data_IF_799421767323
#
_entry.id   IF_799421767323
#
_cell.length_a   1.000
_cell.length_b   1.000
_cell.length_c   1.000
_cell.angle_alpha   90.00
_cell.angle_beta   90.00
_cell.angle_gamma   90.00
#
_symmetry.space_group_name_H-M   'P 1'
#
loop_
_entity.id
_entity.type
_entity.pdbx_description
1 polymer ?
#
# COMPACT_ATOMS: atom_id res chain seq x y z
N UNK A 1 -39.89 31.77 -24.64
CA UNK A 1 -38.89 31.56 -24.17
C UNK A 1 -38.78 32.17 -22.74
N UNK A 2 -39.00 32.91 -22.29
CA UNK A 2 -39.16 33.37 -20.73
C UNK A 2 -39.51 32.35 -19.46
N UNK A 3 -40.95 31.64 -19.90
CA UNK A 3 -41.66 30.52 -19.43
C UNK A 3 -40.48 29.58 -19.11
N UNK A 4 -39.65 28.90 -20.45
CA UNK A 4 -38.57 27.86 -20.28
C UNK A 4 -37.47 28.35 -19.15
N UNK A 5 -37.10 29.35 -19.43
CA UNK A 5 -36.05 29.97 -17.99
C UNK A 5 -36.19 29.72 -16.88
N UNK A 6 -37.42 30.03 -17.11
CA UNK A 6 -38.11 30.64 -15.25
C UNK A 6 -38.38 28.64 -15.15
N UNK A 7 -38.44 27.81 -15.48
CA UNK A 7 -38.75 26.08 -15.40
C UNK A 7 -36.64 25.97 -15.00
N UNK A 8 -35.91 26.30 -15.55
CA UNK A 8 -34.57 25.69 -15.77
C UNK A 8 -33.88 26.31 -14.45
N UNK A 9 -34.40 27.56 -14.34
CA UNK A 9 -33.79 27.80 -12.98
C UNK A 9 -33.76 27.48 -11.32
N UNK A 10 -35.18 26.72 -11.22
CA UNK A 10 -35.22 26.12 -9.83
C UNK A 10 -34.47 24.42 -9.73
N UNK A 11 -34.13 23.96 -11.03
CA UNK A 11 -33.32 23.07 -11.40
C UNK A 11 -32.02 22.89 -11.37
N UNK A 12 -31.87 24.37 -11.26
CA UNK A 12 -30.27 24.61 -11.54
C UNK A 12 -29.78 24.64 -10.23
N UNK A 13 -30.66 25.48 -9.33
CA UNK A 13 -30.54 25.64 -7.89
C UNK A 13 -30.44 24.58 -6.83
N UNK A 14 -31.78 23.77 -7.51
CA UNK A 14 -31.44 22.28 -6.60
C UNK A 14 -30.20 21.20 -6.78
N UNK A 15 -29.77 21.90 -8.28
CA UNK A 15 -28.66 20.99 -8.57
C UNK A 15 -27.48 21.69 -7.83
N UNK A 16 -27.45 22.82 -7.15
CA UNK A 16 -26.29 23.44 -6.48
C UNK A 16 -26.39 23.29 -5.04
N UNK A 17 -26.87 22.53 -4.60
CA UNK A 17 -26.87 21.69 -3.23
C UNK A 17 -26.23 20.18 -3.20
N UNK A 18 -25.87 19.74 -4.52
CA UNK A 18 -25.09 18.96 -4.77
C UNK A 18 -23.96 18.88 -4.33
N UNK A 19 -23.63 18.49 -2.50
CA UNK A 19 -22.54 17.97 -1.84
C UNK A 19 -21.43 17.20 -2.85
N UNK A 20 -20.41 17.64 -2.60
CA UNK A 20 -19.36 17.07 -3.52
C UNK A 20 -19.20 15.65 -3.28
N UNK A 21 -20.12 15.17 -4.57
CA UNK A 21 -20.84 13.41 -4.26
C UNK A 21 -19.35 12.73 -4.95
N UNK A 22 -18.52 13.10 -5.21
CA UNK A 22 -17.27 12.36 -5.50
C UNK A 22 -16.24 13.27 -5.25
N UNK A 23 -14.80 12.37 -5.08
CA UNK A 23 -13.52 13.68 -5.16
C UNK A 23 -12.10 12.41 -5.23
N UNK A 24 -11.74 12.91 -5.50
CA UNK A 24 -9.98 11.84 -6.03
C UNK A 24 -9.03 12.39 -5.67
N UNK A 25 -7.82 11.92 -5.86
CA UNK A 25 -6.48 12.59 -5.53
C UNK A 25 -5.18 11.52 -4.81
N UNK A 26 -4.10 12.09 -4.77
CA UNK A 26 -2.91 11.34 -4.06
C UNK A 26 -2.88 11.16 -2.92
N UNK A 27 -2.45 9.76 -2.07
CA UNK A 27 -2.67 9.63 -1.24
C UNK A 27 -0.89 8.66 -0.86
N UNK A 28 -0.49 9.28 0.23
CA UNK A 28 1.07 9.18 0.85
C UNK A 28 0.71 8.18 2.24
N UNK A 29 1.62 6.81 2.21
CA UNK A 29 1.16 6.65 3.14
C UNK A 29 2.54 6.33 3.81
N UNK A 30 2.78 5.81 5.08
CA UNK A 30 4.25 5.02 5.84
C UNK A 30 3.71 4.22 7.01
N UNK A 31 3.98 2.58 6.40
CA UNK A 31 3.26 1.80 6.73
C UNK A 31 4.24 0.98 8.17
N UNK A 32 3.48 0.79 8.96
CA UNK A 32 4.49 0.81 10.35
C UNK A 32 4.26 -1.05 10.65
N UNK A 33 5.42 -1.65 10.37
CA UNK A 33 5.55 -2.71 10.77
C UNK A 33 7.75 -3.21 11.35
N UNK A 34 7.65 -4.17 12.04
CA UNK A 34 8.94 -4.42 11.71
C UNK A 34 9.21 -5.96 11.29
N UNK A 35 10.04 -6.36 10.79
CA UNK A 35 10.85 -7.81 9.99
C UNK A 35 11.98 -7.59 10.92
N UNK A 36 11.93 -9.29 11.51
CA UNK A 36 13.09 -9.12 12.00
C UNK A 36 14.10 -10.35 11.28
N UNK A 37 15.58 -10.12 11.74
CA UNK A 37 16.42 -10.79 10.71
C UNK A 37 16.19 -12.28 10.90
N UNK A 38 16.41 -12.54 9.27
CA UNK A 38 16.19 -14.25 8.94
C UNK A 38 17.62 -14.45 8.20
N UNK A 39 18.00 -15.95 9.27
CA UNK A 39 19.05 -16.57 8.16
C UNK A 39 18.60 -17.89 8.04
N UNK A 40 18.52 -18.42 6.72
CA UNK A 40 18.56 -19.60 5.99
C UNK A 40 19.79 -20.36 5.42
N UNK A 41 19.62 -21.82 5.70
CA UNK A 41 21.01 -22.07 5.07
C UNK A 41 21.04 -23.24 3.83
N UNK A 42 21.20 -23.63 3.14
CA UNK A 42 21.49 -24.89 2.55
C UNK A 42 22.51 -26.33 2.80
N UNK A 43 22.35 -27.22 2.31
CA UNK A 43 23.24 -27.77 3.49
C UNK A 43 22.77 -29.26 2.45
N UNK A 44 23.94 -30.18 1.88
CA UNK A 44 24.22 -31.32 1.29
C UNK A 44 24.48 -31.55 2.40
N UNK A 45 23.90 -33.08 1.73
CA UNK A 45 23.97 -34.00 3.58
C UNK A 45 24.08 -32.94 5.23
N UNK A 46 25.41 -33.04 5.69
CA UNK A 46 25.25 -32.59 6.44
C UNK A 46 25.93 -31.33 6.61
N UNK A 47 26.63 -30.98 5.45
CA UNK A 47 27.44 -29.61 5.31
C UNK A 47 26.36 -28.61 4.70
N UNK A 48 26.88 -27.62 5.85
CA UNK A 48 26.16 -26.14 5.43
C UNK A 48 27.30 -25.72 3.76
N UNK A 49 26.46 -25.66 2.91
CA UNK A 49 27.01 -25.22 1.30
C UNK A 49 27.04 -23.82 0.82
N UNK A 50 25.48 -23.06 1.54
CA UNK A 50 25.89 -21.90 1.31
C UNK A 50 24.88 -21.35 2.67
N UNK A 51 24.68 -19.89 2.99
CA UNK A 51 23.65 -19.35 3.93
C UNK A 51 23.28 -17.67 3.45
N UNK A 52 22.20 -17.36 3.32
CA UNK A 52 21.35 -16.17 3.32
C UNK A 52 21.12 -15.50 4.10
N UNK A 53 21.24 -14.55 4.61
CA UNK A 53 20.81 -13.40 5.50
C UNK A 53 20.28 -12.59 5.30
N UNK A 54 18.88 -12.10 5.55
CA UNK A 54 17.77 -11.48 5.34
C UNK A 54 18.31 -10.41 6.57
N UNK A 55 18.57 -9.12 6.58
CA UNK A 55 18.85 -8.41 7.84
C UNK A 55 17.27 -7.85 7.83
N UNK A 56 17.03 -7.09 9.57
CA UNK A 56 15.88 -7.01 9.62
C UNK A 56 15.76 -5.22 9.30
N UNK A 57 14.39 -5.04 9.25
CA UNK A 57 14.00 -3.76 8.25
C UNK A 57 12.49 -3.45 9.08
N UNK A 58 12.44 -2.28 8.92
CA UNK A 58 11.24 -1.62 9.48
C UNK A 58 10.57 -1.14 8.61
N UNK A 59 9.02 -0.31 8.81
CA UNK A 59 8.50 0.19 7.67
C UNK A 59 8.59 0.82 6.37
N UNK A 60 7.69 1.33 5.86
CA UNK A 60 7.62 1.02 4.53
C UNK A 60 6.50 2.46 4.06
N UNK A 61 7.51 3.26 2.99
CA UNK A 61 6.59 4.32 2.68
C UNK A 61 6.08 4.09 1.20
N UNK A 62 4.80 4.90 0.81
CA UNK A 62 3.83 4.53 -0.14
C UNK A 62 3.35 5.81 -0.64
N UNK A 63 3.42 5.34 -2.10
CA UNK A 63 2.32 6.58 -2.89
C UNK A 63 0.97 5.87 -2.99
N UNK A 64 0.18 6.21 -3.63
CA UNK A 64 -1.12 5.94 -4.40
C UNK A 64 -1.94 6.90 -4.90
N UNK A 65 -2.79 6.48 -5.61
CA UNK A 65 -4.45 6.71 -5.70
C UNK A 65 -5.70 6.58 -5.26
N UNK A 66 -6.52 7.77 -4.51
CA UNK A 66 -7.88 7.18 -3.99
C UNK A 66 -9.09 8.03 -4.77
N UNK A 67 -10.32 7.24 -4.74
CA UNK A 67 -11.33 7.91 -5.44
C UNK A 67 -12.68 7.39 -3.93
N UNK A 68 -13.33 8.79 -3.62
CA UNK A 68 -14.46 8.15 -2.74
C UNK A 68 -15.67 9.16 -3.45
N UNK A 69 -16.69 8.50 -2.76
CA UNK A 69 -18.32 8.77 -3.25
C UNK A 69 -18.99 8.51 -1.82
N UNK A 70 -19.44 10.13 -2.03
CA UNK A 70 -20.40 10.57 -0.95
C UNK A 70 -21.86 10.77 -1.48
N UNK A 71 -22.04 9.98 -2.25
CA UNK A 71 -23.68 9.91 -2.43
C UNK A 71 -24.71 9.21 -1.82
N UNK A 72 -23.68 8.06 -1.05
CA UNK A 72 -24.62 6.99 -0.33
C UNK A 72 -25.18 7.81 0.94
N UNK A 73 -26.15 7.26 0.96
CA UNK A 73 -27.11 7.73 2.63
C UNK A 73 -26.07 6.99 3.57
N UNK A 74 -25.84 8.07 4.65
CA UNK A 74 -24.87 7.15 5.76
C UNK A 74 -23.79 6.75 5.73
N UNK A 75 -23.03 6.46 4.41
CA UNK A 75 -21.64 6.26 4.76
C UNK A 75 -21.32 6.49 3.10
N UNK A 76 -20.12 6.83 3.36
CA UNK A 76 -19.22 7.01 1.73
C UNK A 76 -18.13 5.55 1.36
N UNK A 77 -18.04 5.99 0.49
CA UNK A 77 -17.77 4.77 -0.54
C UNK A 77 -16.16 5.02 -0.28
N UNK A 78 -14.71 4.23 -0.36
CA UNK A 78 -13.46 4.71 -0.74
C UNK A 78 -12.66 3.67 -1.15
N UNK A 79 -12.18 3.87 -2.38
CA UNK A 79 -11.63 2.87 -3.45
C UNK A 79 -10.27 3.65 -3.29
N UNK A 80 -9.01 2.79 -3.24
CA UNK A 80 -7.94 3.13 -3.04
C UNK A 80 -6.81 2.14 -3.57
N UNK A 81 -5.91 2.53 -4.12
CA UNK A 81 -4.64 1.52 -5.00
C UNK A 81 -3.41 2.42 -4.57
N UNK A 82 -2.57 1.66 -4.06
CA UNK A 82 -1.53 1.97 -3.25
C UNK A 82 0.03 1.23 -3.43
N UNK A 83 1.35 1.98 -4.07
CA UNK A 83 2.19 1.39 -4.07
C UNK A 83 3.20 1.40 -3.11
N UNK A 84 3.49 0.36 -2.17
CA UNK A 84 4.89 0.42 -0.94
C UNK A 84 5.95 -0.38 -0.86
N UNK A 85 7.23 0.78 -0.47
CA UNK A 85 8.09 0.34 -0.80
C UNK A 85 9.06 0.46 0.08
N UNK A 86 9.62 -0.69 0.98
CA UNK A 86 10.56 -0.82 1.76
C UNK A 86 11.88 -1.62 1.60
N UNK A 87 12.88 -0.96 1.48
CA UNK A 87 14.76 -0.76 1.61
C UNK A 87 14.67 -2.74 2.58
N UNK A 88 15.50 -3.20 2.11
CA UNK A 88 16.52 -4.01 3.11
C UNK A 88 17.29 -4.80 2.48
N UNK A 89 18.50 -5.17 3.40
CA UNK A 89 19.67 -5.54 3.03
C UNK A 89 19.81 -7.15 2.96
N UNK A 90 20.48 -7.84 2.71
CA UNK A 90 20.71 -8.88 2.50
C UNK A 90 22.08 -9.46 2.31
N UNK A 91 22.77 -10.66 3.25
CA UNK A 91 24.19 -11.32 2.80
C UNK A 91 24.09 -12.67 2.55
N UNK A 92 25.06 -12.69 1.40
CA UNK A 92 24.72 -14.56 0.61
C UNK A 92 26.19 -14.58 1.25
N UNK A 93 26.69 -16.15 1.46
CA UNK A 93 27.85 -16.68 1.48
C UNK A 93 27.85 -17.88 1.20
N UNK A 94 28.70 -18.29 0.45
CA UNK A 94 28.43 -20.13 -0.22
C UNK A 94 30.08 -20.48 0.36
N UNK A 95 30.64 -21.64 -0.22
CA UNK A 95 31.98 -22.05 -0.57
C UNK A 95 32.69 -21.20 -1.19
N UNK A 96 32.42 -20.79 -2.16
CA UNK A 96 32.99 -19.99 -3.38
C UNK A 96 33.41 -18.50 -3.04
N UNK A 97 32.55 -18.12 -2.71
CA UNK A 97 31.78 -16.48 -2.75
C UNK A 97 31.73 -16.32 -1.47
N UNK A 98 31.38 -14.69 -1.08
CA UNK A 98 30.66 -14.05 -0.14
C UNK A 98 30.41 -12.47 -0.72
N UNK A 99 29.18 -12.28 -0.20
CA UNK A 99 28.51 -11.02 -0.85
C UNK A 99 27.99 -10.66 0.26
N UNK A 100 28.74 -9.57 0.43
CA UNK A 100 28.58 -8.70 1.91
C UNK A 100 26.92 -7.95 1.57
N UNK A 101 26.83 -7.21 2.64
CA UNK A 101 25.38 -6.83 2.45
C UNK A 101 25.24 -5.97 1.57
N UNK A 102 24.08 -6.41 0.57
CA UNK A 102 23.47 -6.02 -0.49
C UNK A 102 22.26 -5.15 -0.37
N UNK A 103 21.56 -4.26 -1.06
CA UNK A 103 20.61 -3.15 -0.53
C UNK A 103 19.61 -4.17 -2.08
N UNK A 104 18.26 -4.55 -0.93
CA UNK A 104 17.31 -4.86 -2.26
C UNK A 104 15.56 -4.08 -1.55
N UNK A 105 14.64 -4.33 -2.57
CA UNK A 105 13.52 -3.87 -2.03
C UNK A 105 12.44 -4.41 -2.00
N UNK A 106 11.76 -4.65 -1.09
CA UNK A 106 10.33 -5.08 -0.84
C UNK A 106 9.13 -4.20 -1.46
N UNK A 107 8.22 -4.69 -2.02
CA UNK A 107 7.81 -3.85 -2.87
C UNK A 107 5.96 -4.45 -2.65
N UNK A 108 5.16 -3.47 -2.08
CA UNK A 108 3.93 -3.93 -1.98
C UNK A 108 2.58 -3.37 -2.94
N UNK A 109 1.85 -3.82 -3.94
CA UNK A 109 1.23 -3.20 -4.82
C UNK A 109 -0.51 -3.86 -3.61
N UNK A 110 -1.18 -2.46 -3.09
CA UNK A 110 -2.46 -3.05 -2.25
C UNK A 110 -3.59 -2.32 -3.35
N UNK A 111 -4.67 -3.24 -2.51
CA UNK A 111 -6.21 -2.16 -3.10
C UNK A 111 -6.49 -2.45 -1.52
N UNK A 112 -7.81 -1.22 -1.66
CA UNK A 112 -8.88 -0.97 -0.49
C UNK A 112 -10.27 -0.47 -1.13
N UNK A 113 -11.02 -0.83 -0.41
CA UNK A 113 -12.35 -0.85 -0.80
C UNK A 113 -13.01 -0.45 0.65
N UNK A 114 -13.38 0.80 1.02
CA UNK A 114 -13.56 1.06 2.80
C UNK A 114 -14.99 1.27 2.19
N UNK A 115 -15.79 1.44 3.49
CA UNK A 115 -17.10 2.31 3.98
C UNK A 115 -16.99 3.14 5.12
N UNK A 116 -16.68 4.33 4.92
CA UNK A 116 -16.80 5.14 5.85
C UNK A 116 -17.79 5.77 6.60
N UNK A 117 -18.13 5.74 7.22
CA UNK A 117 -19.27 6.92 8.66
C UNK A 117 -18.33 7.71 8.84
N UNK A 118 -19.38 9.29 8.76
CA UNK A 118 -19.03 10.63 9.69
C UNK A 118 -19.55 10.08 10.88
N UNK A 119 -18.33 10.67 12.24
CA UNK A 119 -18.89 10.57 13.52
C UNK A 119 -19.17 12.17 14.09
N UNK A 120 -18.31 12.33 13.55
CA UNK A 120 -18.47 13.98 13.82
C UNK A 120 -18.25 15.01 12.60
N UNK A 121 -18.77 16.23 12.17
CA UNK A 121 -18.90 16.87 11.59
C UNK A 121 -18.99 18.50 12.06
N UNK A 122 -18.10 19.71 11.69
CA UNK A 122 -17.86 20.86 11.87
C UNK A 122 -17.72 21.70 10.72
N UNK A 123 -18.45 22.17 10.51
CA UNK A 123 -18.57 23.49 8.87
C UNK A 123 -18.32 24.73 9.27
N UNK A 124 -17.75 25.67 8.65
CA UNK A 124 -17.75 26.79 8.61
C UNK A 124 -18.53 27.43 7.17
N UNK A 125 -19.53 27.98 6.77
CA UNK A 125 -20.48 27.78 6.14
C UNK A 125 -19.62 28.45 4.71
N UNK A 126 -19.61 27.86 3.51
CA UNK A 126 -18.97 28.25 2.34
C UNK A 126 -17.40 28.34 2.43
N UNK A 127 -17.13 28.06 3.74
CA UNK A 127 -15.07 28.24 3.74
C UNK A 127 -15.03 26.69 3.79
N UNK A 128 -15.04 26.43 4.68
CA UNK A 128 -14.34 24.87 5.57
C UNK A 128 -15.38 24.01 5.90
N UNK A 129 -15.07 22.46 5.79
CA UNK A 129 -15.26 21.41 6.68
C UNK A 129 -14.53 20.35 7.48
N UNK A 130 -14.78 20.26 8.60
CA UNK A 130 -13.80 18.96 9.49
C UNK A 130 -15.02 17.84 9.65
N UNK A 131 -14.47 16.95 9.23
CA UNK A 131 -14.73 15.59 9.38
C UNK A 131 -14.44 14.29 10.56
N UNK A 132 -14.27 13.96 11.43
CA UNK A 132 -13.76 12.63 11.89
C UNK A 132 -14.68 11.65 11.51
N UNK A 133 -14.23 10.61 10.61
CA UNK A 133 -14.40 9.50 10.16
C UNK A 133 -13.90 8.39 10.94
N UNK A 134 -14.59 7.03 10.60
CA UNK A 134 -14.30 5.52 11.02
C UNK A 134 -15.15 5.03 10.05
N UNK A 135 -14.11 3.70 9.71
CA UNK A 135 -14.34 2.59 8.42
C UNK A 135 -14.00 1.39 8.34
N UNK A 136 -14.51 0.65 7.65
CA UNK A 136 -13.90 -0.94 8.02
C UNK A 136 -14.34 -1.35 6.53
N UNK A 137 -13.38 -1.88 5.76
CA UNK A 137 -13.19 -2.60 4.58
C UNK A 137 -12.67 -3.67 4.26
N UNK A 138 -12.19 -4.11 2.81
CA UNK A 138 -11.44 -5.28 2.19
C UNK A 138 -10.48 -4.62 1.88
N UNK A 139 -9.48 -5.70 1.42
CA UNK A 139 -8.54 -5.06 1.12
C UNK A 139 -7.64 -6.54 0.33
N UNK A 140 -6.76 -6.33 -0.41
CA UNK A 140 -6.02 -7.13 -1.85
C UNK A 140 -4.46 -6.71 -1.79
N UNK A 141 -3.58 -7.13 -1.56
CA UNK A 141 -2.24 -7.06 -1.03
C UNK A 141 -1.43 -8.33 -3.05
N UNK A 142 -0.82 -7.93 -3.21
CA UNK A 142 0.59 -8.62 -3.79
C UNK A 142 1.85 -7.77 -3.93
N UNK A 143 3.11 -8.52 -3.26
CA UNK A 143 4.14 -8.36 -2.31
C UNK A 143 5.18 -9.09 -3.31
N UNK A 144 5.77 -9.03 -3.71
CA UNK A 144 7.74 -9.46 -3.93
C UNK A 144 8.18 -10.56 -2.64
N UNK A 145 8.27 -11.71 -3.32
CA UNK A 145 8.79 -12.70 -2.00
C UNK A 145 10.30 -11.80 -1.23
N UNK A 146 10.54 -12.34 -0.25
CA UNK A 146 11.75 -11.86 0.50
C UNK A 146 13.22 -12.57 -0.29
N UNK A 147 14.12 -12.38 -0.22
CA UNK A 147 15.55 -12.62 -0.68
C UNK A 147 15.77 -14.08 -0.23
N UNK A 148 15.47 -15.19 -0.47
CA UNK A 148 15.71 -16.90 -0.28
C UNK A 148 16.67 -17.24 -1.27
N UNK A 149 16.49 -18.69 -0.81
CA UNK A 149 17.65 -19.56 -1.34
C UNK A 149 17.06 -19.79 -2.60
N UNK A 150 15.62 -19.99 -3.11
CA UNK A 150 15.30 -20.29 -4.60
C UNK A 150 15.48 -18.97 -5.27
N UNK A 151 15.24 -17.77 -4.98
CA UNK A 151 15.63 -17.06 -5.13
C UNK A 151 16.98 -16.51 -6.13
N UNK A 152 17.93 -16.41 -4.96
CA UNK A 152 19.79 -16.56 -5.25
C UNK A 152 19.55 -17.72 -6.51
N UNK A 153 19.27 -19.12 -6.56
CA UNK A 153 19.60 -20.43 -7.33
C UNK A 153 19.11 -19.73 -8.61
N UNK A 154 18.01 -19.30 -9.17
CA UNK A 154 17.24 -18.44 -10.03
C UNK A 154 17.79 -17.72 -10.70
N UNK A 155 18.48 -16.56 -9.71
CA UNK A 155 19.59 -15.70 -9.98
C UNK A 155 20.77 -15.54 -10.66
N UNK A 156 20.94 -16.30 -9.82
CA UNK A 156 22.68 -16.89 -9.97
C UNK A 156 22.99 -17.90 -11.20
N UNK A 157 22.00 -18.29 -11.72
CA UNK A 157 21.77 -19.11 -13.20
C UNK A 157 22.81 -19.80 -13.46
N UNK A 158 23.24 -21.02 -12.29
CA UNK A 158 24.77 -21.91 -12.65
C UNK A 158 25.60 -21.69 -12.13
N UNK A 159 26.88 -22.29 -12.36
CA UNK A 159 27.94 -22.62 -11.79
C UNK A 159 29.03 -21.33 -12.37
N UNK A 160 28.80 -20.87 -13.88
CA UNK A 160 29.36 -20.00 -14.42
C UNK A 160 29.09 -18.71 -14.25
N UNK A 161 28.08 -18.75 -13.49
CA UNK A 161 27.41 -16.99 -12.96
C UNK A 161 28.12 -17.09 -11.26
N UNK A 162 28.02 -18.26 -10.74
CA UNK A 162 28.64 -18.15 -9.48
C UNK A 162 29.94 -17.51 -8.79
N UNK A 163 30.28 -17.74 -10.24
CA UNK A 163 32.24 -17.35 -10.01
C UNK A 163 32.52 -15.69 -10.44
N UNK A 164 31.89 -15.15 -11.20
CA UNK A 164 31.06 -13.61 -11.50
C UNK A 164 30.63 -12.97 -10.59
N UNK A 165 29.98 -13.33 -9.88
CA UNK A 165 29.04 -12.58 -8.68
C UNK A 165 27.95 -11.79 -9.51
N UNK A 166 27.49 -12.02 -10.66
CA UNK A 166 26.91 -11.21 -11.12
C UNK A 166 25.46 -11.39 -11.38
N UNK A 167 24.57 -10.63 -11.19
CA UNK A 167 22.95 -10.89 -10.74
C UNK A 167 22.36 -10.96 -12.15
N UNK A 168 21.40 -12.03 -12.35
CA UNK A 168 20.67 -11.96 -13.96
C UNK A 168 19.27 -11.27 -13.37
N UNK A 169 19.61 -10.00 -14.45
CA UNK A 169 18.34 -9.01 -13.40
C UNK A 169 16.96 -9.47 -14.49
N UNK A 170 16.94 -10.41 -15.12
CA UNK A 170 16.03 -10.67 -16.50
C UNK A 170 15.11 -11.95 -15.82
N UNK A 171 16.48 -13.13 -15.09
CA UNK A 171 16.01 -14.18 -14.17
C UNK A 171 15.22 -13.38 -12.83
N UNK A 172 15.99 -12.52 -12.29
CA UNK A 172 15.45 -12.11 -11.16
C UNK A 172 14.06 -11.41 -11.49
N UNK A 173 13.39 -10.45 -12.62
CA UNK A 173 12.37 -9.98 -12.66
C UNK A 173 11.40 -11.03 -12.86
N UNK A 174 11.66 -12.34 -13.76
CA UNK A 174 10.95 -13.11 -13.65
C UNK A 174 10.47 -14.11 -12.69
N UNK A 175 11.47 -14.04 -11.94
CA UNK A 175 11.18 -14.92 -10.27
C UNK A 175 10.31 -14.05 -9.77
N UNK A 176 10.61 -12.58 -9.09
CA UNK A 176 9.77 -12.17 -8.42
C UNK A 176 7.84 -12.20 -9.25
N UNK A 177 7.72 -11.85 -10.49
CA UNK A 177 6.91 -11.95 -11.16
C UNK A 177 5.68 -13.61 -10.85
N UNK A 178 6.56 -14.58 -10.72
CA UNK A 178 6.10 -16.00 -10.57
C UNK A 178 6.08 -15.87 -9.34
N UNK A 179 6.42 -15.78 -8.17
CA UNK A 179 6.56 -16.36 -6.81
C UNK A 179 6.07 -15.02 -6.21
N UNK A 180 5.35 -14.36 -6.29
CA UNK A 180 5.08 -13.28 -6.13
C UNK A 180 3.80 -13.50 -4.67
N UNK A 181 3.90 -12.98 -4.04
CA UNK A 181 2.73 -13.14 -2.54
C UNK A 181 1.71 -12.49 -2.67
N UNK A 182 0.78 -13.28 -2.60
CA UNK A 182 -0.97 -12.48 -3.01
C UNK A 182 -1.16 -13.00 -1.68
N UNK A 183 -2.42 -11.79 -0.85
CA UNK A 183 -2.98 -11.84 0.46
C UNK A 183 -3.97 -11.04 0.12
N UNK A 184 -5.45 -11.75 0.99
CA UNK A 184 -6.83 -10.58 1.01
C UNK A 184 -6.90 -10.70 2.39
N UNK A 185 -7.46 -9.54 3.13
CA UNK A 185 -8.06 -9.26 4.12
C UNK A 185 -9.00 -8.00 4.44
N UNK A 186 -9.12 -7.84 5.69
CA UNK A 186 -9.96 -6.85 6.05
C UNK A 186 -9.37 -5.66 6.69
N UNK A 187 -9.45 -4.09 6.78
CA UNK A 187 -9.31 -3.18 7.57
C UNK A 187 -10.14 -2.59 8.15
N UNK A 188 -9.33 -1.68 9.23
CA UNK A 188 -10.40 -0.72 10.08
C UNK A 188 -9.61 0.63 9.96
N UNK A 189 -10.12 1.56 9.79
CA UNK A 189 -9.66 2.97 9.72
C UNK A 189 -10.50 3.70 10.30
N UNK A 190 -9.27 5.07 11.00
CA UNK A 190 -9.73 6.18 11.30
C UNK A 190 -9.46 7.36 11.25
N UNK A 191 -9.59 8.72 11.57
CA UNK A 191 -9.24 9.80 10.57
C UNK A 191 -9.71 10.97 10.47
N UNK A 192 -9.23 12.17 10.20
CA UNK A 192 -10.02 13.17 9.54
C UNK A 192 -10.22 13.45 8.42
N UNK A 193 -10.74 14.08 8.11
CA UNK A 193 -11.00 15.06 7.00
C UNK A 193 -10.69 16.45 6.95
N UNK A 194 -10.44 17.35 6.78
CA UNK A 194 -10.56 19.24 5.91
C UNK A 194 -10.81 18.90 4.56
N UNK A 195 -11.81 19.40 4.36
CA UNK A 195 -11.83 20.60 3.43
C UNK A 195 -12.15 21.83 3.21
N UNK A 196 -11.05 22.28 2.13
CA UNK A 196 -11.49 24.08 2.03
C UNK A 196 -11.79 24.16 0.36
N UNK A 197 -12.66 24.74 0.64
CA UNK A 197 -13.31 24.73 -1.18
C UNK A 197 -13.62 23.56 -1.44
N UNK A 198 -12.50 23.14 -2.94
CA UNK A 198 -12.25 21.73 -3.13
C UNK A 198 -10.88 21.62 -3.23
N UNK A 199 -10.11 21.29 -2.03
CA UNK A 199 -9.45 21.02 -1.79
C UNK A 199 -9.90 19.84 -0.61
N UNK A 200 -9.54 19.10 -0.58
CA UNK A 200 -9.58 17.80 0.31
C UNK A 200 -8.11 17.25 0.90
N UNK A 201 -8.25 17.30 2.26
CA UNK A 201 -7.32 16.68 2.56
C UNK A 201 -7.31 15.57 3.54
N UNK A 202 -6.97 13.93 4.00
CA UNK A 202 -7.51 13.40 4.69
C UNK A 202 -5.94 13.09 5.45
N UNK A 203 -6.26 12.84 7.14
CA UNK A 203 -5.29 12.28 7.75
C UNK A 203 -5.55 11.09 8.62
N UNK A 204 -5.13 9.75 8.10
CA UNK A 204 -5.82 8.80 9.28
C UNK A 204 -5.15 7.43 9.61
N UNK A 205 -5.20 6.75 9.94
CA UNK A 205 -4.68 5.57 10.89
C UNK A 205 -5.68 4.49 9.86
N UNK A 206 -4.97 3.05 9.46
CA UNK A 206 -5.39 2.36 9.07
C UNK A 206 -4.86 1.19 9.75
N UNK A 207 -5.59 0.05 10.07
CA UNK A 207 -4.85 -1.32 10.73
C UNK A 207 -5.22 -2.21 9.50
N UNK A 208 -4.52 -3.01 9.05
CA UNK A 208 -4.56 -4.38 8.12
C UNK A 208 -4.62 -5.71 8.70
N UNK A 209 -5.38 -6.06 8.32
CA UNK A 209 -5.24 -7.71 9.13
C UNK A 209 -5.66 -8.58 7.80
N UNK A 210 -4.62 -9.22 7.22
CA UNK A 210 -4.10 -9.60 6.07
C UNK A 210 -2.94 -10.64 6.50
N UNK A 211 -3.16 -12.19 5.99
CA UNK A 211 -1.96 -12.72 6.30
C UNK A 211 -1.09 -12.91 5.67
N UNK A 212 0.51 -12.95 5.70
CA UNK A 212 1.45 -13.22 4.44
C UNK A 212 2.21 -11.94 3.63
N UNK A 213 1.58 -10.49 4.19
CA UNK A 213 1.71 -9.56 3.41
C UNK A 213 3.01 -8.89 3.57
N UNK A 214 3.37 -9.35 5.25
CA UNK A 214 4.30 -8.94 5.55
C UNK A 214 4.89 -10.38 6.47
N UNK A 215 6.35 -10.62 6.42
CA UNK A 215 6.69 -12.00 6.53
C UNK A 215 6.36 -11.79 8.28
N UNK A 216 5.87 -12.87 8.62
CA UNK A 216 5.42 -13.48 10.20
C UNK A 216 4.52 -12.51 10.83
N UNK A 217 3.56 -11.65 10.23
CA UNK A 217 2.89 -10.86 10.63
C UNK A 217 1.42 -11.43 10.17
N UNK A 218 0.38 -11.35 10.92
CA UNK A 218 -0.90 -11.21 10.96
C UNK A 218 -1.63 -9.65 10.11
N UNK A 219 -0.68 -8.69 10.35
CA UNK A 219 -1.41 -7.62 10.18
C UNK A 219 -0.42 -6.12 10.59
N UNK A 220 -0.47 -5.34 10.07
CA UNK A 220 0.25 -3.99 10.10
C UNK A 220 -1.02 -2.54 10.45
N UNK A 221 -0.30 -1.59 10.81
CA UNK A 221 -0.51 -0.16 10.81
C UNK A 221 -0.11 0.52 9.53
N UNK A 222 -1.20 1.37 9.41
CA UNK A 222 -0.30 2.66 8.57
C UNK A 222 -1.03 3.98 9.29
N UNK A 223 -0.17 4.97 8.46
CA UNK A 223 -0.76 6.05 8.33
C UNK A 223 -0.56 7.02 7.33
N UNK A 224 -1.59 7.17 7.03
CA UNK A 224 -2.02 7.64 5.36
C UNK A 224 -2.30 9.32 5.61
N UNK A 225 -1.86 10.12 4.56
CA UNK A 225 -2.22 11.68 4.06
C UNK A 225 -2.81 11.27 2.57
N UNK A 226 -3.96 12.09 2.17
CA UNK A 226 -4.59 11.91 1.20
C UNK A 226 -4.92 13.75 1.17
N UNK A 227 -4.24 14.03 -0.47
CA UNK A 227 -4.80 15.61 -1.20
C UNK A 227 -5.25 14.91 -2.35
N UNK A 228 -6.76 16.22 -2.35
CA UNK A 228 -7.30 15.80 -3.31
C UNK A 228 -7.85 16.96 -3.45
N UNK A 229 -8.97 16.62 -4.73
CA UNK A 229 -10.23 17.59 -4.85
C UNK A 229 -11.47 16.73 -4.63
N UNK A 230 -12.62 17.66 -4.49
CA UNK A 230 -14.08 16.86 -4.05
C UNK A 230 -14.71 17.43 -5.07
N UNK A 231 -15.85 17.19 -5.67
CA UNK A 231 -16.96 17.88 -5.96
C UNK A 231 -17.88 17.84 -5.82
#
# INVERSE_FOLDING_TARGET
MKKLIQSFLPIFILSSQVFAIAGFGLNLNKSMYSVAESTSSLKVNTVEVATITQHAFDNGLGIGGYLYIDAIPMVDLDIEGSLIISPYEFSFTNLLTSIDKQQFGWVDASGYITLQKKILKLSIPFLAKAKLTAGAGVNSHSSTPMVDQNMMEAVMGGADNLESGTLDTDELIKFLKENKVSSKGFHIQTGVQFKLLMLDSFLFYRHVIAEDVIPGSKGFGSLNLRLGMGF
#
